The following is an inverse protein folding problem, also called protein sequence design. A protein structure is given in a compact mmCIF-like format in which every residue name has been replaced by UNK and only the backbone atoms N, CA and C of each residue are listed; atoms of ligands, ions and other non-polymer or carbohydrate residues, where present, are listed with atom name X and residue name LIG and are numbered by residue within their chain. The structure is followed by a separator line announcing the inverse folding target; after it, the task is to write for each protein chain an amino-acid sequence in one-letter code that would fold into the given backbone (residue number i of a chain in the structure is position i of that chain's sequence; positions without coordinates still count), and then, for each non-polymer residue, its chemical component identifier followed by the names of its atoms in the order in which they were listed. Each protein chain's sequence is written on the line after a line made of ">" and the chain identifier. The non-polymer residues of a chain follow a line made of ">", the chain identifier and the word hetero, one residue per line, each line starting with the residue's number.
data_IF_580453774124
#
_entry.id   IF_580453774124
#
_cell.length_a   1.000
_cell.length_b   1.000
_cell.length_c   1.000
_cell.angle_alpha   90.00
_cell.angle_beta   90.00
_cell.angle_gamma   90.00
#
_symmetry.space_group_name_H-M   'P 1'
#
loop_
_entity.id
_entity.type
_entity.pdbx_description
1 polymer ?
#
# COMPACT_ATOMS: atom_id res chain seq x y z
N UNK A 1 32.06 9.94 -26.01
CA UNK A 1 31.70 9.29 -24.62
C UNK A 1 30.49 8.46 -24.93
N UNK A 2 30.22 7.70 -24.68
CA UNK A 2 29.16 6.54 -25.03
C UNK A 2 28.70 6.78 -23.62
N UNK A 3 27.00 7.36 -23.65
CA UNK A 3 26.10 7.17 -22.72
C UNK A 3 25.98 5.39 -21.93
N UNK A 4 26.66 4.82 -21.21
CA UNK A 4 26.54 3.67 -20.21
C UNK A 4 25.09 4.20 -19.90
N UNK A 5 23.96 4.07 -20.16
CA UNK A 5 22.60 4.01 -19.16
C UNK A 5 23.21 2.62 -18.62
N UNK A 6 23.26 2.58 -17.47
CA UNK A 6 23.04 1.47 -16.55
C UNK A 6 22.67 0.56 -16.59
N UNK A 7 22.58 -0.29 -17.61
CA UNK A 7 21.29 -1.37 -17.54
C UNK A 7 20.85 -1.83 -16.39
N UNK A 8 20.57 -1.39 -15.45
CA UNK A 8 19.47 -1.56 -14.21
C UNK A 8 18.86 -3.06 -14.27
N UNK A 9 18.31 -3.66 -15.30
CA UNK A 9 18.17 -5.24 -15.69
C UNK A 9 19.16 -6.17 -15.58
N UNK A 10 20.60 -5.73 -15.72
CA UNK A 10 21.44 -6.42 -15.71
C UNK A 10 22.33 -6.36 -14.24
N UNK A 11 21.97 -5.81 -13.64
CA UNK A 11 22.45 -5.95 -12.17
C UNK A 11 21.89 -7.10 -11.37
N UNK A 12 22.26 -8.25 -11.46
CA UNK A 12 22.36 -9.18 -10.72
C UNK A 12 21.83 -9.18 -9.43
N UNK A 13 20.78 -8.39 -9.38
CA UNK A 13 19.86 -8.35 -7.76
C UNK A 13 19.05 -9.52 -7.19
N UNK A 14 19.21 -11.01 -7.82
CA UNK A 14 18.36 -11.78 -7.92
C UNK A 14 16.68 -11.48 -7.70
N UNK A 15 16.39 -9.89 -7.69
CA UNK A 15 14.95 -9.81 -8.01
C UNK A 15 14.53 -10.18 -9.36
N UNK A 16 13.43 -10.44 -9.45
CA UNK A 16 12.30 -11.34 -10.56
C UNK A 16 11.57 -9.54 -10.68
N UNK A 17 11.91 -8.65 -10.23
CA UNK A 17 11.45 -6.92 -10.73
C UNK A 17 11.72 -6.13 -11.46
N UNK A 18 11.48 -5.85 -12.70
CA UNK A 18 12.06 -4.55 -13.70
C UNK A 18 11.88 -3.34 -12.69
N UNK A 19 13.25 -2.97 -12.56
CA UNK A 19 13.45 -1.79 -11.76
C UNK A 19 13.72 -0.88 -12.84
N UNK A 20 12.88 0.30 -13.35
CA UNK A 20 12.58 0.86 -14.03
C UNK A 20 13.00 2.29 -13.64
N UNK A 21 14.13 3.36 -14.83
CA UNK A 21 14.97 4.12 -13.87
C UNK A 21 13.53 5.25 -14.04
N UNK A 22 13.07 6.15 -13.41
CA UNK A 22 12.53 7.15 -13.38
C UNK A 22 12.85 8.12 -12.64
N UNK A 23 12.74 9.73 -12.88
CA UNK A 23 12.73 11.07 -12.38
C UNK A 23 11.70 11.19 -11.58
N UNK A 24 12.04 11.93 -10.44
CA UNK A 24 11.29 12.22 -9.49
C UNK A 24 11.16 13.62 -9.78
N UNK A 25 9.62 14.40 -10.34
CA UNK A 25 9.78 15.73 -10.60
C UNK A 25 8.99 16.21 -9.23
N UNK A 26 8.67 15.61 -8.63
CA UNK A 26 8.14 16.50 -7.83
C UNK A 26 9.16 16.70 -6.35
N UNK A 27 9.46 17.85 -5.80
CA UNK A 27 10.76 18.37 -4.80
C UNK A 27 9.66 18.90 -4.14
N UNK A 28 9.98 18.54 -2.63
CA UNK A 28 9.23 19.16 -1.07
C UNK A 28 10.63 19.66 -0.58
N UNK A 29 10.75 20.41 -0.57
CA UNK A 29 11.90 21.53 0.44
C UNK A 29 11.42 20.56 2.27
N UNK A 30 12.25 19.91 2.80
CA UNK A 30 12.21 19.56 4.11
C UNK A 30 12.95 20.38 5.24
N UNK A 31 12.81 20.82 5.80
CA UNK A 31 13.71 21.17 7.29
C UNK A 31 14.91 20.21 7.63
N UNK A 32 16.09 20.56 7.21
CA UNK A 32 16.99 19.36 8.20
C UNK A 32 16.91 19.91 9.93
N UNK A 33 16.56 18.96 10.72
CA UNK A 33 16.93 19.28 11.91
C UNK A 33 18.21 18.50 12.54
N UNK A 34 18.32 18.89 13.91
CA UNK A 34 19.40 18.22 14.95
C UNK A 34 18.69 16.90 15.15
N UNK A 35 19.74 16.18 15.88
CA UNK A 35 19.69 15.70 17.13
C UNK A 35 18.93 16.00 18.06
N UNK A 36 18.81 16.49 19.11
CA UNK A 36 18.67 17.36 19.78
C UNK A 36 16.92 17.61 19.45
N UNK A 37 17.17 18.26 18.96
CA UNK A 37 15.41 18.98 18.06
C UNK A 37 14.50 17.92 17.53
N UNK A 38 14.74 16.27 17.21
CA UNK A 38 14.08 15.81 16.93
C UNK A 38 13.93 14.80 18.35
N UNK A 39 14.76 14.71 19.32
CA UNK A 39 14.76 14.10 20.72
C UNK A 39 13.55 15.04 21.33
N UNK A 40 13.57 16.49 21.19
CA UNK A 40 12.86 16.93 22.17
C UNK A 40 11.04 17.00 21.19
N UNK A 41 11.33 16.47 19.85
CA UNK A 41 10.17 16.45 18.94
C UNK A 41 8.91 15.29 19.33
N UNK A 42 10.04 14.09 19.38
CA UNK A 42 9.75 12.71 19.91
C UNK A 42 9.52 12.77 21.17
N UNK A 43 9.82 13.48 22.33
CA UNK A 43 9.37 13.44 23.80
C UNK A 43 8.09 14.10 23.85
N UNK A 44 7.75 15.36 22.94
CA UNK A 44 6.38 15.80 22.77
C UNK A 44 5.24 15.44 22.85
N UNK A 45 5.70 14.48 21.58
CA UNK A 45 5.15 13.08 21.23
C UNK A 45 4.48 11.71 21.75
N UNK A 46 5.28 11.87 23.45
CA UNK A 46 5.57 11.17 23.92
C UNK A 46 5.86 9.56 23.08
N UNK A 47 7.07 9.68 22.34
CA UNK A 47 7.46 8.51 21.49
C UNK A 47 6.22 7.85 20.60
N UNK A 48 5.00 8.39 20.49
CA UNK A 48 3.97 7.93 19.48
C UNK A 48 4.32 8.37 18.44
N UNK A 49 4.93 7.83 16.82
CA UNK A 49 5.27 8.79 15.89
C UNK A 49 4.07 9.08 14.85
N UNK A 50 2.63 8.53 15.29
CA UNK A 50 1.59 9.33 15.02
C UNK A 50 1.01 10.71 15.32
N UNK A 51 1.89 11.29 16.68
CA UNK A 51 1.96 12.70 17.20
C UNK A 51 2.60 13.31 16.48
N UNK A 52 3.89 13.33 16.03
CA UNK A 52 5.20 13.43 15.49
C UNK A 52 4.36 14.73 14.08
N UNK A 53 4.65 16.16 14.61
CA UNK A 53 3.72 16.66 13.29
C UNK A 53 4.39 16.54 11.64
N UNK A 54 3.92 16.76 10.76
CA UNK A 54 4.31 16.45 9.34
C UNK A 54 6.04 17.13 8.90
N UNK A 55 5.55 18.65 9.65
CA UNK A 55 6.63 19.26 9.24
C UNK A 55 8.28 18.91 9.57
N UNK A 56 7.88 18.08 11.07
CA UNK A 56 9.20 17.62 11.63
C UNK A 56 9.41 16.26 10.86
N UNK A 57 8.82 15.81 10.48
CA UNK A 57 9.39 14.17 10.06
C UNK A 57 10.46 14.60 8.86
N UNK A 58 11.62 14.02 8.49
CA UNK A 58 12.44 14.22 7.72
C UNK A 58 12.33 12.83 6.72
N UNK A 59 12.29 11.67 7.06
CA UNK A 59 11.81 10.70 6.14
C UNK A 59 10.85 9.84 7.00
N UNK A 60 9.72 9.67 6.13
CA UNK A 60 8.55 8.55 6.55
C UNK A 60 8.71 7.29 6.28
N UNK A 61 9.47 6.42 7.06
CA UNK A 61 9.55 5.12 6.88
C UNK A 61 8.08 4.14 7.88
N UNK A 62 7.25 4.59 7.83
CA UNK A 62 6.08 4.21 9.07
C UNK A 62 4.50 3.87 7.82
N UNK A 63 4.70 5.02 7.28
CA UNK A 63 3.35 5.30 6.36
C UNK A 63 3.90 4.53 4.71
N UNK A 64 2.82 3.74 4.55
CA UNK A 64 3.03 3.00 3.48
C UNK A 64 1.85 3.29 2.87
N UNK A 65 1.39 4.48 2.30
CA UNK A 65 0.19 5.16 2.06
C UNK A 65 0.59 5.69 0.98
N UNK A 66 1.76 6.01 -0.09
CA UNK A 66 1.97 6.15 -1.10
C UNK A 66 3.19 7.86 -0.50
N UNK A 67 3.97 7.89 -2.12
CA UNK A 67 4.24 8.92 -2.34
C UNK A 67 4.03 9.94 -3.40
N UNK A 68 4.12 11.38 -2.65
CA UNK A 68 3.61 12.34 -3.96
C UNK A 68 4.29 11.99 -5.42
N UNK A 69 4.89 11.31 -5.24
CA UNK A 69 5.54 11.48 -6.35
C UNK A 69 5.29 10.78 -7.45
N UNK A 70 4.71 11.57 -9.02
CA UNK A 70 4.35 11.22 -10.43
C UNK A 70 5.32 11.26 -11.28
N UNK A 71 5.03 10.34 -11.89
CA UNK A 71 5.45 10.77 -13.63
C UNK A 71 5.01 11.42 -14.24
N UNK A 72 5.75 12.22 -15.44
CA UNK A 72 5.40 13.18 -16.28
C UNK A 72 4.11 12.79 -17.08
N UNK A 73 4.00 11.56 -17.52
CA UNK A 73 2.99 11.12 -18.08
C UNK A 73 1.51 10.97 -17.03
N UNK A 74 2.14 10.88 -16.04
CA UNK A 74 1.12 10.74 -14.94
C UNK A 74 -0.12 11.71 -14.66
N UNK A 75 1.04 12.87 -14.62
CA UNK A 75 0.46 14.31 -14.60
C UNK A 75 -0.18 14.96 -15.19
N UNK A 76 0.79 14.42 -17.01
CA UNK A 76 -0.74 14.87 -18.12
C UNK A 76 -1.73 13.92 -18.49
N UNK A 77 -1.36 12.78 -17.79
CA UNK A 77 -2.77 11.95 -17.59
C UNK A 77 -3.65 12.36 -17.30
N UNK A 78 -3.81 13.09 -15.67
CA UNK A 78 -4.40 13.66 -15.07
C UNK A 78 -5.57 15.28 -15.95
N UNK A 79 -4.21 15.89 -16.54
CA UNK A 79 -4.58 17.01 -17.44
C UNK A 79 -5.26 16.64 -18.50
N UNK A 80 -5.27 15.71 -19.08
CA UNK A 80 -5.84 15.04 -20.40
C UNK A 80 -6.91 14.38 -19.94
N UNK A 81 -7.37 13.87 -18.57
CA UNK A 81 -8.53 13.40 -17.95
C UNK A 81 -9.94 14.11 -18.15
N UNK A 82 -10.50 13.43 -18.68
CA UNK A 82 -12.18 14.04 -19.10
C UNK A 82 -13.17 13.98 -18.02
N UNK A 83 -14.22 14.86 -17.38
CA UNK A 83 -14.83 14.95 -16.18
C UNK A 83 -16.44 14.39 -17.22
N UNK A 84 -16.83 14.36 -16.40
CA UNK A 84 -18.39 13.53 -17.19
C UNK A 84 -19.64 12.93 -15.86
N UNK A 85 -20.41 13.05 -15.64
CA UNK A 85 -21.38 12.27 -14.59
C UNK A 85 -21.20 10.79 -15.02
N UNK A 86 -21.14 10.30 -16.24
CA UNK A 86 -20.82 9.15 -16.85
C UNK A 86 -20.32 9.13 -17.85
N UNK A 87 -20.08 8.02 -18.47
CA UNK A 87 -19.11 7.27 -19.62
C UNK A 87 -18.47 8.22 -19.51
N UNK A 88 -17.29 8.28 -18.95
CA UNK A 88 -15.86 9.19 -19.56
C UNK A 88 -14.86 8.13 -20.24
N UNK A 89 -14.28 8.83 -21.08
CA UNK A 89 -13.48 7.76 -21.72
C UNK A 89 -12.28 7.83 -20.84
N UNK A 90 -11.61 8.22 -19.46
CA UNK A 90 -10.70 8.36 -18.65
C UNK A 90 -11.26 6.40 -17.82
N UNK A 91 -12.72 6.49 -17.51
CA UNK A 91 -13.20 4.79 -17.13
C UNK A 91 -13.11 4.27 -18.00
N UNK A 92 -13.44 3.84 -19.20
CA UNK A 92 -13.25 3.49 -20.16
C UNK A 92 -11.63 2.62 -20.38
N UNK A 93 -10.73 3.42 -20.37
CA UNK A 93 -9.35 3.11 -20.66
C UNK A 93 -9.10 2.80 -18.98
N UNK A 94 -9.59 3.10 -17.95
CA UNK A 94 -9.09 2.14 -16.46
C UNK A 94 -9.36 0.98 -16.84
N UNK A 95 -10.75 0.67 -16.90
CA UNK A 95 -11.30 -0.45 -16.82
C UNK A 95 -10.54 -1.59 -18.00
N UNK A 96 -10.66 -1.18 -19.07
CA UNK A 96 -9.73 -1.79 -19.80
C UNK A 96 -8.10 -2.31 -19.18
N UNK A 97 -7.45 -1.58 -19.02
CA UNK A 97 -6.06 -1.52 -18.87
C UNK A 97 -6.48 -2.65 -17.14
N UNK A 98 -6.93 -2.21 -16.26
CA UNK A 98 -7.63 -3.28 -15.23
C UNK A 98 -7.91 -4.76 -15.52
N UNK A 99 -8.54 -4.84 -16.29
CA UNK A 99 -8.83 -6.17 -17.00
C UNK A 99 -7.76 -6.75 -17.65
N UNK A 100 -6.68 -5.69 -18.67
CA UNK A 100 -5.47 -6.52 -19.35
C UNK A 100 -4.99 -7.10 -18.31
N UNK A 101 -4.35 -6.42 -17.01
CA UNK A 101 -3.44 -6.69 -16.08
C UNK A 101 -3.95 -7.94 -14.97
N UNK A 102 -5.22 -7.87 -14.49
CA UNK A 102 -5.64 -9.06 -13.79
C UNK A 102 -6.42 -9.91 -14.62
N UNK A 103 -6.66 -9.79 -15.56
CA UNK A 103 -7.83 -10.82 -16.08
C UNK A 103 -9.22 -10.77 -15.87
N UNK A 104 -9.97 -10.11 -14.73
CA UNK A 104 -10.83 -9.91 -14.39
C UNK A 104 -11.99 -9.41 -14.96
N UNK A 105 -13.33 -10.37 -15.27
CA UNK A 105 -14.11 -9.74 -15.95
C UNK A 105 -15.21 -8.20 -15.48
N UNK A 106 -15.07 -8.36 -14.29
CA UNK A 106 -15.61 -7.11 -13.70
C UNK A 106 -14.89 -6.00 -12.96
N UNK A 107 -14.76 -4.94 -12.83
CA UNK A 107 -14.05 -3.91 -12.44
C UNK A 107 -15.04 -2.86 -11.72
N UNK A 108 -15.04 -3.00 -10.27
CA UNK A 108 -16.00 -2.43 -9.66
C UNK A 108 -14.94 -0.94 -8.30
N UNK A 109 -14.55 -0.08 -9.05
CA UNK A 109 -13.89 0.95 -8.52
C UNK A 109 -14.70 1.39 -7.26
N UNK A 110 -13.70 1.74 -6.56
CA UNK A 110 -14.39 2.33 -4.78
C UNK A 110 -12.97 3.48 -4.71
N UNK A 111 -13.46 4.20 -3.79
CA UNK A 111 -12.79 5.91 -3.57
C UNK A 111 -10.89 5.25 -2.60
N UNK A 112 -11.29 4.09 -2.28
CA UNK A 112 -10.25 3.74 -1.73
C UNK A 112 -10.37 2.41 -1.06
N UNK A 113 -9.19 1.64 -0.34
CA UNK A 113 -9.00 0.20 -0.55
C UNK A 113 -10.03 -0.11 0.33
N UNK A 114 -10.12 0.59 1.76
CA UNK A 114 -11.20 0.08 3.38
C UNK A 114 -12.51 -0.13 2.83
N UNK A 115 -12.63 1.25 2.09
CA UNK A 115 -14.33 1.00 1.09
C UNK A 115 -14.39 0.06 0.17
N UNK A 116 -13.69 -0.49 -0.63
CA UNK A 116 -13.88 -1.81 -1.09
C UNK A 116 -13.65 -2.90 -0.28
N UNK A 117 -13.16 -2.98 0.85
CA UNK A 117 -13.25 -4.24 1.73
C UNK A 117 -14.73 -4.28 2.35
N UNK A 118 -15.18 -2.59 2.36
CA UNK A 118 -16.60 -2.44 3.26
C UNK A 118 -17.81 -3.26 2.35
N UNK A 119 -17.75 -2.73 1.32
CA UNK A 119 -18.37 -3.58 0.50
C UNK A 119 -17.98 -4.78 0.05
N UNK A 120 -17.11 -5.62 -0.03
CA UNK A 120 -16.62 -7.07 -0.43
C UNK A 120 -17.47 -7.86 0.74
N UNK A 121 -17.38 -7.48 2.36
CA UNK A 121 -17.58 -8.31 3.46
C UNK A 121 -18.82 -8.06 3.38
N UNK A 122 -19.97 -6.70 3.22
CA UNK A 122 -21.15 -6.57 3.35
C UNK A 122 -22.03 -7.12 2.40
N UNK A 123 -20.79 -7.56 1.04
CA UNK A 123 -22.05 -9.13 -0.02
C UNK A 123 -21.81 -10.34 0.48
N UNK A 124 -20.55 -10.58 0.96
CA UNK A 124 -20.26 -11.87 0.89
C UNK A 124 -20.24 -12.48 2.70
N UNK A 125 -19.80 -11.44 3.33
CA UNK A 125 -20.28 -12.10 4.63
C UNK A 125 -21.51 -12.16 5.77
N UNK A 126 -21.48 -12.95 6.39
CA UNK A 126 -23.11 -13.03 7.17
C UNK A 126 -22.49 -13.31 8.88
N UNK A 127 -23.33 -13.38 9.61
CA UNK A 127 -22.68 -13.87 11.11
C UNK A 127 -22.57 -15.36 11.31
N UNK A 128 -21.90 -15.57 12.01
CA UNK A 128 -21.18 -16.99 11.74
C UNK A 128 -19.88 -17.89 10.84
N UNK A 129 -20.23 -17.39 9.71
CA UNK A 129 -18.69 -16.98 8.47
C UNK A 129 -17.74 -16.94 9.47
N UNK A 130 -16.64 -17.72 9.03
CA UNK A 130 -15.27 -17.39 9.32
C UNK A 130 -14.73 -17.53 7.98
N UNK A 131 -13.85 -15.87 8.52
CA UNK A 131 -12.73 -15.69 6.85
C UNK A 131 -11.42 -16.26 7.53
N UNK A 132 -10.58 -16.81 7.17
CA UNK A 132 -9.71 -17.17 7.66
C UNK A 132 -8.52 -16.47 6.27
N UNK A 133 -7.13 -15.76 7.30
CA UNK A 133 -5.68 -15.25 6.85
C UNK A 133 -4.85 -16.11 7.85
N UNK A 134 -3.49 -15.55 7.09
CA UNK A 134 -1.97 -15.45 7.64
C UNK A 134 -2.27 -14.79 8.71
N UNK A 135 -2.84 -13.31 8.65
CA UNK A 135 -2.88 -11.84 9.49
C UNK A 135 -3.47 -10.93 8.93
N UNK A 136 -4.91 -10.81 9.57
CA UNK A 136 -5.71 -9.59 8.77
C UNK A 136 -5.26 -8.39 9.02
N UNK A 137 -5.50 -7.54 7.92
CA UNK A 137 -5.58 -6.12 8.40
C UNK A 137 -6.24 -5.67 9.11
N UNK A 138 -5.90 -4.45 10.07
CA UNK A 138 -6.88 -4.02 10.98
C UNK A 138 -8.35 -3.26 10.53
N UNK A 139 -8.29 -2.88 9.00
CA UNK A 139 -9.31 -2.46 8.29
C UNK A 139 -9.97 -3.82 7.84
N UNK A 140 -9.69 -4.98 7.10
CA UNK A 140 -10.13 -6.13 7.33
C UNK A 140 -10.46 -6.55 8.53
N UNK A 141 -10.02 -6.92 9.20
CA UNK A 141 -10.96 -7.54 10.53
C UNK A 141 -12.06 -6.44 11.18
N UNK A 142 -12.05 -5.64 10.73
CA UNK A 142 -13.22 -4.25 11.26
C UNK A 142 -14.13 -4.97 10.28
N UNK A 143 -14.20 -5.11 9.33
CA UNK A 143 -14.85 -5.42 8.35
C UNK A 143 -15.47 -6.47 8.08
N UNK A 144 -15.11 -7.45 8.66
CA UNK A 144 -15.25 -8.88 8.35
C UNK A 144 -16.38 -8.94 9.58
N UNK A 145 -15.82 -8.82 10.93
CA UNK A 145 -16.38 -8.68 12.52
C UNK A 145 -17.43 -7.60 12.42
N UNK A 146 -17.33 -6.40 11.59
CA UNK A 146 -18.58 -5.68 11.55
C UNK A 146 -20.14 -6.64 11.26
N UNK A 147 -20.21 -7.61 10.08
CA UNK A 147 -20.61 -8.63 9.87
C UNK A 147 -21.28 -9.39 10.75
N UNK A 148 -20.76 -9.31 11.97
CA UNK A 148 -21.03 -10.91 13.13
C UNK A 148 -20.10 -11.84 12.46
N UNK A 149 -19.72 -12.11 11.39
CA UNK A 149 -18.32 -12.84 11.09
C UNK A 149 -16.84 -12.72 11.72
N UNK A 150 -16.35 -13.89 11.79
CA UNK A 150 -15.09 -14.62 12.58
C UNK A 150 -13.53 -14.15 11.55
N UNK A 151 -12.82 -13.43 11.79
CA UNK A 151 -11.49 -13.21 11.50
C UNK A 151 -10.58 -13.96 12.08
N UNK A 152 -10.48 -14.90 11.71
CA UNK A 152 -9.15 -15.72 12.09
C UNK A 152 -7.88 -15.90 11.67
N UNK A 153 -6.87 -15.49 12.46
CA UNK A 153 -5.27 -15.30 12.12
C UNK A 153 -4.72 -16.80 12.17
N UNK A 154 -4.34 -17.38 11.11
CA UNK A 154 -3.67 -18.81 10.38
C UNK A 154 -2.25 -18.44 10.62
N UNK A 155 -1.55 -17.33 10.98
CA UNK A 155 0.11 -17.43 10.95
C UNK A 155 0.37 -18.46 11.40
N UNK A 156 1.73 -19.10 10.80
CA UNK A 156 2.53 -19.75 11.44
C UNK A 156 2.79 -19.35 12.84
N UNK A 157 3.24 -20.23 13.86
CA UNK A 157 3.88 -20.07 15.06
C UNK A 157 5.27 -19.15 15.24
N UNK A 158 6.21 -19.38 14.24
CA UNK A 158 7.10 -18.19 14.54
C UNK A 158 6.84 -17.11 14.07
N UNK A 159 5.80 -16.82 12.95
CA UNK A 159 5.24 -15.95 12.68
C UNK A 159 4.88 -15.16 14.41
N UNK A 160 4.23 -15.59 15.50
CA UNK A 160 4.41 -14.99 16.70
C UNK A 160 5.24 -14.81 17.31
N UNK A 161 6.44 -15.20 17.17
CA UNK A 161 8.09 -15.08 18.27
C UNK A 161 8.58 -14.04 17.57
N UNK A 162 8.59 -12.80 17.67
CA UNK A 162 9.31 -11.50 17.32
C UNK A 162 11.34 -12.07 17.74
N UNK A 163 11.67 -13.30 18.27
CA UNK A 163 12.92 -13.33 17.72
C UNK A 163 13.29 -14.62 17.30
N UNK A 164 12.15 -15.35 16.41
CA UNK A 164 12.62 -16.48 15.68
C UNK A 164 12.74 -16.02 13.92
N UNK A 165 14.33 -16.71 13.83
CA UNK A 165 14.90 -16.40 12.77
C UNK A 165 14.23 -16.92 11.56
N UNK A 166 12.95 -17.49 11.58
CA UNK A 166 12.14 -17.94 10.25
C UNK A 166 12.13 -16.88 9.11
N UNK A 167 12.40 -17.13 7.52
CA UNK A 167 12.79 -16.74 6.70
C UNK A 167 11.46 -16.32 5.97
N UNK A 168 10.00 -16.55 6.65
CA UNK A 168 9.07 -16.76 6.12
C UNK A 168 8.43 -16.60 6.87
N UNK A 169 7.92 -15.72 8.08
CA UNK A 169 7.38 -15.57 9.26
C UNK A 169 5.86 -15.23 9.01
N UNK A 170 5.36 -14.97 7.75
CA UNK A 170 4.04 -14.10 7.65
C UNK A 170 3.54 -15.31 7.06
N UNK A 171 4.09 -16.64 6.80
CA UNK A 171 3.66 -17.86 5.85
C UNK A 171 1.90 -18.28 6.86
N UNK A 172 0.85 -18.70 6.06
CA UNK A 172 -0.50 -19.59 6.85
C UNK A 172 -0.25 -20.70 6.95
N UNK A 173 -0.36 -20.96 8.35
CA UNK A 173 -0.65 -22.53 8.91
C UNK A 173 -1.82 -22.77 8.21
N UNK A 174 -1.67 -23.94 7.04
CA UNK A 174 -2.61 -24.35 6.11
C UNK A 174 -2.81 -26.04 6.88
N UNK A 175 -2.36 -26.62 7.44
CA UNK A 175 -2.58 -27.80 8.31
C UNK A 175 -3.52 -27.53 9.45
N UNK A 176 -3.71 -26.28 9.99
CA UNK A 176 -4.81 -25.68 11.19
C UNK A 176 -6.26 -25.58 10.38
#
# INVERSE_FOLDING_TARGET
>A
MSDEILDLNQAQTGFRTVIEPFRIKMVEAIRKTTRPERAAVLESAHHNLFLVPARDVMIDLLTDSGTGAMSAEQWAAIMRGDESYACAQSWFRFEETVRGVTGYRYVLPAHQGRAAERILFSAMCKAGDVVPSNTHFDTTRANIEYRGAVAEDLVIDEGRDPQSLHPFKGNMDVAR
#
